data_IF_207806044372
#
_entry.id   IF_207806044372
#
_cell.length_a   1.000
_cell.length_b   1.000
_cell.length_c   1.000
_cell.angle_alpha   90.00
_cell.angle_beta   90.00
_cell.angle_gamma   90.00
#
_symmetry.space_group_name_H-M   'P 1'
#
loop_
_entity.id
_entity.type
_entity.pdbx_description
1 polymer ?
#
# COMPACT_ATOMS: atom_id res chain seq x y z
N UNK A 1 -10.45 -37.80 3.36
CA UNK A 1 -11.11 -36.06 3.66
C UNK A 1 -10.77 -35.28 2.37
N UNK A 2 -11.30 -34.63 2.09
CA UNK A 2 -10.79 -33.45 0.87
C UNK A 2 -10.97 -32.07 1.57
N UNK A 3 -9.42 -31.84 2.28
CA UNK A 3 -9.78 -30.42 2.95
C UNK A 3 -10.18 -29.05 1.58
N UNK A 4 -11.35 -29.14 2.05
CA UNK A 4 -12.00 -27.80 1.37
C UNK A 4 -10.66 -26.73 1.29
N UNK A 5 -10.13 -26.71 0.21
CA UNK A 5 -9.52 -25.32 -0.38
C UNK A 5 -10.87 -24.27 -0.38
N UNK A 6 -10.08 -23.64 1.51
CA UNK A 6 -11.04 -22.35 1.80
C UNK A 6 -10.57 -21.43 0.34
N UNK A 7 -11.36 -21.21 -0.30
CA UNK A 7 -11.22 -20.71 -1.83
C UNK A 7 -10.42 -19.13 -1.91
N UNK A 8 -9.85 -18.73 -3.12
CA UNK A 8 -9.87 -17.56 -3.01
C UNK A 8 -7.99 -17.27 -3.59
N UNK A 9 -7.84 -16.25 -4.01
CA UNK A 9 -5.93 -15.80 -4.04
C UNK A 9 -5.94 -15.00 -2.96
N UNK A 10 -4.73 -15.94 -2.29
CA UNK A 10 -4.58 -14.94 -0.83
C UNK A 10 -3.50 -14.38 -1.19
N UNK A 11 -3.74 -12.74 -0.71
CA UNK A 11 -3.01 -11.93 -0.99
C UNK A 11 -2.41 -11.25 0.55
N UNK A 12 -1.16 -11.07 0.59
CA UNK A 12 -0.05 -9.73 1.75
C UNK A 12 -0.41 -8.32 0.71
N UNK A 13 -0.62 -7.54 1.48
CA UNK A 13 -0.59 -6.34 1.00
C UNK A 13 0.91 -5.88 2.19
N UNK A 14 1.90 -5.37 1.45
CA UNK A 14 3.14 -4.91 1.65
C UNK A 14 3.04 -3.57 2.07
N UNK A 15 2.80 -2.78 3.14
CA UNK A 15 2.86 -0.90 3.66
C UNK A 15 1.56 -1.15 4.55
N UNK A 16 1.53 -0.63 5.43
CA UNK A 16 0.15 -0.37 6.23
C UNK A 16 -0.68 0.99 5.94
N UNK A 17 0.22 2.02 5.27
CA UNK A 17 0.15 3.51 5.88
C UNK A 17 -1.26 3.54 4.61
N UNK A 18 -1.51 5.40 4.41
CA UNK A 18 -2.49 5.94 3.79
C UNK A 18 -3.29 5.12 2.25
N UNK A 19 -2.00 4.86 1.70
CA UNK A 19 -2.65 4.38 0.22
C UNK A 19 -3.38 2.67 0.62
N UNK A 20 -3.19 1.73 1.77
CA UNK A 20 -3.54 0.47 2.40
C UNK A 20 -4.95 0.44 1.90
N UNK A 21 -6.01 0.99 2.32
CA UNK A 21 -7.08 1.40 2.12
C UNK A 21 -7.51 1.25 0.80
N UNK A 22 -6.68 2.09 0.02
CA UNK A 22 -7.09 2.03 -1.51
C UNK A 22 -6.54 0.59 -2.59
N UNK A 23 -5.56 0.68 -2.17
CA UNK A 23 -5.03 -1.14 -2.04
C UNK A 23 -6.10 -2.32 -2.13
N UNK A 24 -6.55 -2.25 -0.50
CA UNK A 24 -7.62 -3.06 0.16
C UNK A 24 -8.99 -2.79 -1.27
N UNK A 25 -9.21 -1.70 -1.13
CA UNK A 25 -10.26 -1.23 -1.92
C UNK A 25 -10.35 -1.94 -3.74
N UNK A 26 -9.15 -1.96 -4.51
CA UNK A 26 -9.15 -2.28 -5.51
C UNK A 26 -8.69 -3.73 -5.64
N UNK A 27 -8.37 -4.16 -4.55
CA UNK A 27 -7.94 -5.63 -4.65
C UNK A 27 -9.00 -6.90 -4.41
N UNK A 28 -9.99 -5.83 -4.02
CA UNK A 28 -11.14 -6.65 -3.43
C UNK A 28 -12.24 -6.41 -4.43
N UNK A 29 -12.30 -5.47 -5.49
CA UNK A 29 -12.99 -5.07 -6.28
C UNK A 29 -12.93 -5.89 -7.43
N UNK A 30 -11.77 -6.75 -8.15
CA UNK A 30 -11.44 -7.71 -9.05
C UNK A 30 -12.21 -8.02 -9.13
N UNK A 31 -13.64 -9.02 -8.13
CA UNK A 31 -14.60 -9.59 -8.68
C UNK A 31 -13.80 -11.46 -8.18
N UNK A 32 -12.88 -11.56 -8.84
CA UNK A 32 -12.25 -12.90 -7.87
C UNK A 32 -12.46 -13.18 -6.37
N UNK A 33 -12.50 -14.39 -6.57
CA UNK A 33 -12.56 -14.46 -4.71
C UNK A 33 -11.07 -14.55 -3.95
N UNK A 34 -10.87 -13.43 -3.13
CA UNK A 34 -9.84 -12.93 -2.47
C UNK A 34 -9.90 -13.10 -1.50
N UNK A 35 -8.42 -13.29 -0.59
CA UNK A 35 -8.50 -13.74 0.72
C UNK A 35 -7.28 -12.74 1.33
N UNK A 36 -7.06 -11.34 1.76
CA UNK A 36 -6.05 -10.74 2.40
C UNK A 36 -5.74 -11.21 3.15
N UNK A 37 -5.05 -11.57 3.49
CA UNK A 37 -4.37 -12.31 4.81
C UNK A 37 -3.44 -11.43 5.51
N UNK A 38 -3.09 -10.14 5.19
CA UNK A 38 -2.70 -9.18 6.55
C UNK A 38 -1.87 -8.38 5.56
N UNK A 39 -0.97 -7.33 6.55
CA UNK A 39 0.01 -6.57 6.18
C UNK A 39 1.62 -7.18 6.52
N UNK A 40 2.05 -6.48 5.90
CA UNK A 40 3.69 -6.89 6.06
C UNK A 40 4.59 -5.68 5.76
N UNK A 41 4.54 -5.00 7.35
CA UNK A 41 5.51 -3.60 7.33
C UNK A 41 7.11 -3.75 7.88
N UNK A 42 7.92 -3.29 7.46
CA UNK A 42 9.63 -3.30 8.21
C UNK A 42 9.89 -2.69 9.76
N UNK A 43 8.42 -1.53 9.61
CA UNK A 43 8.36 -1.14 11.28
C UNK A 43 8.17 -2.47 11.90
N UNK A 44 9.13 -3.19 13.46
CA UNK A 44 9.15 -3.91 14.11
C UNK A 44 7.94 -3.45 14.78
N UNK A 45 7.71 -2.24 15.27
CA UNK A 45 6.78 -2.05 16.20
C UNK A 45 5.22 -2.02 15.78
N UNK A 46 5.34 -2.31 14.98
CA UNK A 46 4.10 -2.48 14.55
C UNK A 46 3.31 -4.01 14.41
N UNK A 47 4.46 -5.20 14.41
CA UNK A 47 4.27 -6.23 14.26
C UNK A 47 2.85 -6.78 15.47
N UNK A 48 1.85 -7.52 14.90
CA UNK A 48 1.06 -7.89 16.01
C UNK A 48 0.09 -6.55 16.22
N UNK A 49 -0.12 -5.62 15.42
CA UNK A 49 -1.26 -4.67 15.31
C UNK A 49 -1.91 -5.03 14.23
N UNK A 50 -3.12 -4.17 14.12
CA UNK A 50 -4.23 -4.55 13.19
C UNK A 50 -4.19 -3.15 12.40
N UNK A 51 -4.56 -3.68 11.04
CA UNK A 51 -5.18 -2.25 9.56
C UNK A 51 -6.69 -2.45 9.79
N UNK A 52 -6.91 -1.46 9.46
CA UNK A 52 -8.41 -2.31 9.20
C UNK A 52 -9.08 -3.45 8.95
N UNK A 53 -8.96 -3.67 10.76
CA UNK A 53 -9.29 -5.28 11.11
C UNK A 53 -8.42 -6.54 10.36
N UNK A 54 -7.60 -6.01 9.91
CA UNK A 54 -6.30 -7.43 9.54
C UNK A 54 -5.26 -7.11 10.34
N UNK A 55 -4.69 -8.29 10.50
CA UNK A 55 -3.04 -8.25 11.25
C UNK A 55 -1.85 -8.03 10.58
N UNK A 56 -0.88 -7.29 11.02
CA UNK A 56 0.44 -7.05 10.79
C UNK A 56 1.23 -8.67 10.94
N UNK A 57 1.39 -9.12 9.89
CA UNK A 57 2.40 -10.85 10.00
C UNK A 57 3.32 -10.20 10.20
N UNK A 58 4.06 -9.23 10.21
CA UNK A 58 5.19 -8.97 10.16
C UNK A 58 6.45 -8.49 9.06
N UNK A 59 7.73 -8.27 9.73
CA UNK A 59 8.66 -7.46 8.15
C UNK A 59 8.85 -8.36 6.98
N UNK A 60 10.05 -8.13 6.50
CA UNK A 60 10.46 -9.29 5.54
C UNK A 60 10.68 -9.97 5.75
N UNK A 61 11.09 -10.35 6.79
CA UNK A 61 11.77 -11.72 7.36
C UNK A 61 10.25 -12.62 7.35
N UNK A 62 8.74 -11.95 7.90
CA UNK A 62 8.05 -13.18 7.86
C UNK A 62 7.66 -13.22 6.25
N UNK A 63 7.21 -12.28 5.65
CA UNK A 63 6.89 -12.34 4.25
C UNK A 63 8.25 -13.41 3.29
N UNK A 64 9.01 -13.63 3.64
CA UNK A 64 9.37 -14.86 3.13
C UNK A 64 9.55 -15.92 3.71
N UNK A 65 8.88 -16.56 5.00
CA UNK A 65 8.78 -17.59 5.78
C UNK A 65 7.69 -17.85 4.52
N UNK A 66 6.22 -16.99 4.82
CA UNK A 66 5.00 -17.07 3.91
C UNK A 66 5.17 -17.53 2.50
N UNK A 67 5.64 -16.59 1.84
CA UNK A 67 6.47 -17.38 0.44
C UNK A 67 6.78 -18.88 0.06
N UNK A 68 7.70 -19.04 0.89
CA UNK A 68 8.54 -20.29 0.86
C UNK A 68 7.29 -21.37 1.52
N UNK A 69 6.49 -21.21 1.87
CA UNK A 69 5.61 -22.23 2.90
C UNK A 69 4.46 -21.99 1.68
N UNK A 70 4.59 -21.05 0.50
CA UNK A 70 3.48 -21.61 -0.66
C UNK A 70 1.99 -20.92 0.03
N UNK A 71 1.78 -20.03 1.25
CA UNK A 71 0.81 -19.66 1.86
C UNK A 71 0.35 -18.20 1.36
N UNK A 72 0.72 -17.30 0.28
CA UNK A 72 0.99 -16.26 -0.42
C UNK A 72 0.45 -16.43 -2.09
N UNK A 73 -0.41 -16.28 -2.49
CA UNK A 73 -0.37 -16.06 -4.28
C UNK A 73 -0.43 -14.95 -4.99
N UNK A 74 -0.68 -13.44 -3.71
CA UNK A 74 0.41 -12.37 -4.40
C UNK A 74 0.53 -11.31 -3.14
N UNK A 75 1.41 -10.29 -3.39
CA UNK A 75 1.96 -9.55 -2.93
C UNK A 75 1.43 -8.06 -3.94
N UNK A 76 0.87 -7.30 -2.72
CA UNK A 76 0.49 -5.98 -3.46
C UNK A 76 1.27 -4.97 -2.67
N UNK A 77 2.08 -4.17 -3.36
CA UNK A 77 2.98 -3.19 -2.47
C UNK A 77 2.13 -1.94 -2.35
N UNK A 78 1.38 -1.34 -1.22
CA UNK A 78 1.18 0.18 -0.57
C UNK A 78 2.04 0.85 -0.43
N UNK A 79 3.38 0.51 -0.35
CA UNK A 79 4.18 1.72 0.42
C UNK A 79 4.48 2.79 -0.51
N UNK A 80 4.27 4.02 -0.82
CA UNK A 80 4.78 5.20 -1.87
C UNK A 80 5.97 5.72 -1.57
N UNK A 81 6.90 5.00 -1.00
CA UNK A 81 8.78 4.61 -0.94
C UNK A 81 9.02 3.78 -0.37
N UNK A 82 9.71 3.06 -1.21
CA UNK A 82 10.34 1.54 -0.71
C UNK A 82 11.49 1.84 -1.66
N UNK A 83 13.07 1.49 -0.67
CA UNK A 83 14.28 1.57 -1.32
C UNK A 83 14.62 0.94 -2.53
N UNK A 84 15.05 0.70 -3.70
CA UNK A 84 15.34 0.41 -4.30
C UNK A 84 15.76 -1.19 -4.09
N UNK A 85 16.81 -1.25 -3.86
CA UNK A 85 17.12 -2.81 -2.89
C UNK A 85 15.86 -3.48 -2.20
N UNK A 86 15.14 -3.14 -1.39
CA UNK A 86 13.85 -3.73 -0.99
C UNK A 86 12.81 -4.72 -1.94
N UNK A 87 13.04 -3.46 -2.93
CA UNK A 87 11.73 -3.74 -4.07
C UNK A 87 12.24 -4.80 -5.02
N UNK A 88 13.81 -4.60 -5.31
CA UNK A 88 14.50 -5.71 -6.14
C UNK A 88 14.38 -7.04 -5.27
N UNK A 89 15.13 -7.14 -3.76
CA UNK A 89 14.65 -8.17 -3.31
C UNK A 89 13.28 -8.70 -3.55
N UNK A 90 12.40 -8.22 -3.51
CA UNK A 90 10.98 -8.59 -3.83
C UNK A 90 10.37 -9.01 -4.37
N UNK A 91 11.25 -8.12 -5.89
CA UNK A 91 10.97 -9.06 -6.95
C UNK A 91 11.35 -10.55 -7.46
N UNK A 92 13.14 -10.18 -7.27
CA UNK A 92 13.75 -11.95 -7.01
C UNK A 92 12.99 -12.97 -5.86
N UNK A 93 12.28 -12.73 -4.44
CA UNK A 93 11.71 -13.39 -3.65
C UNK A 93 10.58 -13.79 -4.42
N UNK A 94 9.77 -13.18 -5.01
CA UNK A 94 8.14 -12.91 -5.58
C UNK A 94 8.21 -13.84 -6.93
N UNK A 95 9.65 -13.87 -7.66
CA UNK A 95 9.89 -14.91 -8.78
C UNK A 95 10.26 -15.82 -8.16
N UNK A 96 10.92 -16.49 -7.57
CA UNK A 96 11.64 -17.58 -7.15
C UNK A 96 10.68 -18.67 -6.63
N UNK A 97 9.45 -17.77 -6.10
CA UNK A 97 8.63 -18.47 -5.30
C UNK A 97 7.04 -18.38 -6.11
N UNK A 98 6.77 -18.24 -7.56
CA UNK A 98 5.63 -17.90 -8.62
C UNK A 98 5.07 -17.04 -7.82
N UNK A 99 5.01 -15.95 -6.77
CA UNK A 99 3.80 -15.13 -6.24
C UNK A 99 4.06 -13.89 -7.24
N UNK A 100 2.97 -13.50 -7.67
CA UNK A 100 2.33 -12.90 -8.32
C UNK A 100 2.85 -11.04 -7.33
N UNK A 101 3.38 -10.15 -8.10
CA UNK A 101 3.99 -8.42 -7.24
C UNK A 101 3.65 -7.76 -8.30
N UNK A 102 3.00 -7.07 -7.31
CA UNK A 102 2.06 -5.59 -8.15
C UNK A 102 2.66 -4.29 -7.04
N UNK A 103 2.23 -3.05 -7.64
CA UNK A 103 1.72 -2.29 -6.86
C UNK A 103 0.97 -1.10 -7.51
N UNK A 104 0.15 -0.75 -6.69
CA UNK A 104 -0.64 0.59 -7.04
C UNK A 104 -0.05 1.75 -6.63
N UNK A 105 0.18 3.13 -8.15
CA UNK A 105 0.79 4.02 -8.26
C UNK A 105 -0.46 4.93 -8.22
N UNK A 106 -0.95 6.24 -7.17
CA UNK A 106 -2.21 6.94 -7.07
C UNK A 106 -1.23 8.51 -6.86
N UNK A 107 -1.33 9.39 -8.02
CA UNK A 107 -0.93 10.14 -8.15
C UNK A 107 -2.12 11.36 -8.46
N UNK A 108 -2.24 12.97 -7.76
CA UNK A 108 -3.24 14.38 -8.02
C UNK A 108 -2.59 14.38 -9.01
N UNK A 109 -2.63 14.56 -10.52
CA UNK A 109 -2.18 15.75 -11.79
C UNK A 109 -2.79 17.02 -11.61
N UNK A 110 -2.10 18.09 -11.00
CA UNK A 110 -2.94 19.49 -11.14
C UNK A 110 -3.78 19.52 -12.52
N UNK A 111 -4.52 20.04 -12.97
CA UNK A 111 -5.32 20.52 -14.08
C UNK A 111 -5.01 21.81 -13.93
N UNK A 112 -4.92 22.57 -12.53
CA UNK A 112 -4.81 24.00 -12.89
C UNK A 112 -3.83 24.09 -11.59
N UNK A 113 -2.31 24.37 -12.04
CA UNK A 113 -1.63 25.23 -10.88
C UNK A 113 -2.16 26.57 -9.81
N UNK A 114 -2.02 26.57 -8.85
CA UNK A 114 -2.30 27.60 -8.51
C UNK A 114 -1.34 28.11 -8.01
N UNK A 115 -0.15 29.04 -8.87
CA UNK A 115 0.36 30.22 -8.75
C UNK A 115 0.44 30.66 -7.45
N UNK A 116 1.86 30.57 -6.21
CA UNK A 116 1.50 30.89 -5.01
C UNK A 116 1.88 32.16 -4.99
N UNK A 117 1.85 33.33 -6.07
CA UNK A 117 2.08 34.21 -6.08
C UNK A 117 0.82 35.81 -5.97
N UNK A 118 -0.19 35.10 -6.12
CA UNK A 118 -1.55 35.73 -6.25
C UNK A 118 -2.26 35.86 -4.90
N UNK A 119 -1.61 35.41 -3.97
CA UNK A 119 -2.53 35.43 -2.45
C UNK A 119 -1.57 36.38 -1.68
N UNK A 120 -0.32 37.67 -2.10
CA UNK A 120 0.43 38.24 -1.50
C UNK A 120 -0.63 39.68 -1.85
N UNK A 121 -0.81 39.56 -2.93
CA UNK A 121 -1.63 40.89 -4.21
C UNK A 121 -2.70 41.01 -3.74
N UNK A 122 -3.77 40.00 -3.54
CA UNK A 122 -4.75 40.31 -2.53
C UNK A 122 -5.04 40.73 -1.39
N UNK A 123 -3.96 40.31 -0.33
CA UNK A 123 -3.74 40.79 1.43
C UNK A 123 -3.43 42.57 0.86
N UNK A 124 -2.80 43.09 0.26
CA UNK A 124 -2.29 44.42 -0.03
C UNK A 124 -3.81 44.99 -0.61
N UNK A 125 -4.41 44.35 -1.19
CA UNK A 125 -5.23 45.24 -1.64
C UNK A 125 -6.58 45.44 -1.01
N UNK A 126 -6.78 44.71 0.22
CA UNK A 126 -7.71 44.75 1.05
C UNK A 126 -7.61 45.92 2.59
N UNK A 127 -6.60 45.55 2.73
CA UNK A 127 -5.51 46.64 3.71
C UNK A 127 -5.79 48.03 3.30
N UNK A 128 -5.95 48.75 2.16
CA UNK A 128 -5.63 50.53 1.82
C UNK A 128 -6.90 50.98 1.80
N UNK A 129 -8.30 50.23 2.23
CA UNK A 129 -9.55 50.60 2.09
C UNK A 129 -10.17 51.19 3.37
N UNK A 130 -9.04 50.57 4.83
CA UNK A 130 -9.81 50.76 5.96
C UNK A 130 -9.14 51.66 6.36
N UNK A 131 -8.70 52.82 6.08
CA UNK A 131 -7.41 53.76 6.40
C UNK A 131 -7.63 55.02 5.46
N UNK A 132 -9.28 55.53 6.07
CA UNK A 132 -9.37 56.98 5.29
C UNK A 132 -10.65 57.90 6.65
#
# INVERSE_FOLDING_TARGET
MRRQRVSGQRVVIYGEGDAAGLVMREVLSTGHDIRILGFIDDDPRKAGGRVSGYAVLGGYSALTILLKAASVDAVVISARRMPPERLNNLEVLCSENNVQLSRLRVDLEPIVSIDAEDSKTRSRAHLRQIGS
#
